data_IF_516464856476
#
_entry.id   IF_516464856476
#
_cell.length_a   1.000
_cell.length_b   1.000
_cell.length_c   1.000
_cell.angle_alpha   90.00
_cell.angle_beta   90.00
_cell.angle_gamma   90.00
#
_symmetry.space_group_name_H-M   'P 1'
#
loop_
_entity.id
_entity.type
_entity.pdbx_description
1 polymer ?
#
# COMPACT_ATOMS: atom_id res chain seq x y z
N UNK A 1 12.71 13.46 22.91
CA UNK A 1 11.38 13.69 21.49
C UNK A 1 10.32 14.40 22.06
N UNK A 2 9.21 14.87 21.29
CA UNK A 2 8.33 15.66 21.66
C UNK A 2 7.18 14.73 22.42
N UNK A 3 6.64 14.57 23.13
CA UNK A 3 5.31 13.62 23.40
C UNK A 3 3.95 14.21 22.03
N UNK A 4 3.10 12.95 22.15
CA UNK A 4 1.81 13.29 21.60
C UNK A 4 1.35 12.73 22.19
N UNK A 5 0.15 13.39 22.94
CA UNK A 5 -0.34 12.78 23.87
C UNK A 5 -1.59 11.93 23.64
N UNK A 6 -2.07 12.33 22.20
CA UNK A 6 -3.19 11.74 21.27
C UNK A 6 -2.52 10.18 21.06
N UNK A 7 -1.34 9.76 21.28
CA UNK A 7 -1.40 8.90 20.63
C UNK A 7 -0.68 8.19 19.17
N UNK A 8 -1.51 7.17 18.97
CA UNK A 8 -0.45 6.53 17.23
C UNK A 8 -2.10 5.93 17.04
N UNK A 9 -2.01 5.71 15.56
CA UNK A 9 -2.79 5.47 14.93
C UNK A 9 -3.73 3.55 15.61
N UNK A 10 -2.77 3.07 15.93
CA UNK A 10 -2.80 1.48 16.17
C UNK A 10 -4.27 1.62 17.36
N UNK A 11 -4.37 1.74 17.91
CA UNK A 11 -5.86 2.12 18.70
C UNK A 11 -6.86 3.18 18.66
N UNK A 12 -6.68 3.72 17.72
CA UNK A 12 -8.00 5.12 16.89
C UNK A 12 -8.38 4.36 15.59
N UNK A 13 -9.64 4.59 15.90
CA UNK A 13 -11.22 4.66 15.05
C UNK A 13 -10.68 6.25 14.14
N UNK A 14 -10.76 5.80 12.51
CA UNK A 14 -10.30 7.18 11.52
C UNK A 14 -11.62 7.25 11.01
N UNK A 15 -12.27 8.60 10.99
CA UNK A 15 -13.31 8.75 9.77
C UNK A 15 -12.61 8.66 7.96
N UNK A 16 -13.83 8.57 7.28
CA UNK A 16 -12.86 8.24 6.14
C UNK A 16 -12.02 9.49 5.47
N UNK A 17 -12.41 10.67 6.08
CA UNK A 17 -11.71 12.07 6.09
C UNK A 17 -10.35 12.01 6.54
N UNK A 18 -10.16 11.63 7.57
CA UNK A 18 -8.81 11.15 8.32
C UNK A 18 -8.29 10.41 7.46
N UNK A 19 -9.02 9.00 7.39
CA UNK A 19 -8.12 7.94 6.78
C UNK A 19 -7.25 9.00 5.06
N UNK A 20 -8.45 9.48 4.37
CA UNK A 20 -7.79 10.28 3.25
C UNK A 20 -6.39 11.49 3.58
N UNK A 21 -6.89 11.71 4.92
CA UNK A 21 -6.05 12.81 4.83
C UNK A 21 -4.44 12.15 5.45
N UNK A 22 -4.84 11.22 6.36
CA UNK A 22 -3.49 10.19 7.10
C UNK A 22 -2.71 9.51 5.47
N UNK A 23 -3.40 9.35 4.93
CA UNK A 23 -3.00 8.39 3.73
C UNK A 23 -2.10 9.39 2.77
N UNK A 24 -2.64 11.49 2.61
CA UNK A 24 -2.14 12.19 2.10
C UNK A 24 -0.44 12.22 2.75
N UNK A 25 -0.61 12.21 4.27
CA UNK A 25 0.35 12.75 5.04
C UNK A 25 1.37 11.86 5.37
N UNK A 26 1.15 11.08 5.32
CA UNK A 26 2.34 9.18 5.35
C UNK A 26 3.19 9.53 3.67
N UNK A 27 2.16 9.53 2.60
CA UNK A 27 3.06 9.54 1.47
C UNK A 27 3.99 11.39 1.25
N UNK A 28 3.30 12.00 1.46
CA UNK A 28 4.12 13.34 1.84
C UNK A 28 5.29 13.16 2.56
N UNK A 29 5.72 12.39 4.08
CA UNK A 29 6.44 11.95 4.36
C UNK A 29 7.68 11.39 4.04
N UNK A 30 7.24 10.47 3.46
CA UNK A 30 7.60 8.93 2.68
C UNK A 30 8.48 9.99 1.42
N UNK A 31 7.55 11.02 0.73
CA UNK A 31 8.52 11.66 -0.23
C UNK A 31 9.68 12.55 0.36
N UNK A 32 9.62 12.85 1.83
CA UNK A 32 10.95 13.71 2.56
C UNK A 32 11.67 12.35 2.54
N UNK A 33 11.67 12.04 3.02
CA UNK A 33 12.36 10.12 3.41
C UNK A 33 13.88 9.92 2.15
N UNK A 34 12.57 9.90 1.39
CA UNK A 34 13.34 9.69 -0.01
C UNK A 34 14.54 10.57 -0.73
N UNK A 35 14.19 12.07 -0.43
CA UNK A 35 15.35 13.38 -0.29
C UNK A 35 16.27 13.08 0.15
N UNK A 36 16.51 11.97 1.30
CA UNK A 36 17.52 11.99 2.33
C UNK A 36 18.28 10.96 2.25
N UNK A 37 17.39 9.88 1.21
CA UNK A 37 17.91 8.08 0.73
C UNK A 37 17.56 7.33 2.03
N UNK A 38 16.60 7.75 2.91
CA UNK A 38 16.04 7.14 3.82
C UNK A 38 14.87 6.02 3.56
N UNK A 39 15.09 5.17 4.12
CA UNK A 39 13.44 4.26 4.44
C UNK A 39 13.08 3.84 5.78
N UNK A 40 12.51 4.08 5.65
CA UNK A 40 11.76 3.70 7.16
C UNK A 40 11.61 2.35 7.93
N UNK A 41 11.17 1.59 6.54
CA UNK A 41 11.00 0.04 7.16
C UNK A 41 10.26 -0.58 8.41
N UNK A 42 9.65 0.48 9.05
CA UNK A 42 8.28 -0.01 9.92
C UNK A 42 7.11 0.75 9.96
N UNK A 43 6.64 1.49 8.62
CA UNK A 43 5.46 1.75 8.76
C UNK A 43 4.43 1.08 9.19
N UNK A 44 3.74 1.32 10.29
CA UNK A 44 2.93 0.65 10.41
C UNK A 44 1.88 1.59 11.73
N UNK A 45 0.47 1.02 12.50
CA UNK A 45 -0.23 2.10 13.04
C UNK A 45 0.27 2.62 14.68
N UNK A 46 1.23 1.78 14.92
CA UNK A 46 1.53 2.17 16.12
C UNK A 46 2.76 3.92 15.91
N UNK A 47 3.44 3.47 14.36
CA UNK A 47 4.73 4.31 14.81
C UNK A 47 3.75 5.27 13.60
N UNK A 48 2.43 5.71 14.07
CA UNK A 48 2.18 7.30 13.05
C UNK A 48 1.57 7.36 14.30
N UNK A 49 1.94 8.83 14.70
CA UNK A 49 1.31 9.63 16.13
C UNK A 49 0.70 10.85 15.65
N UNK A 50 -0.32 10.88 16.08
CA UNK A 50 -1.66 11.83 15.88
C UNK A 50 -0.83 13.38 16.93
N UNK A 51 -0.63 13.96 15.80
CA UNK A 51 -0.18 15.39 16.13
C UNK A 51 -1.40 15.90 16.73
N UNK A 52 -2.16 16.31 16.30
CA UNK A 52 -3.57 17.12 16.43
C UNK A 52 -4.60 16.56 15.82
N UNK A 53 -5.89 16.75 16.44
CA UNK A 53 -7.39 15.73 15.91
C UNK A 53 -8.53 16.80 16.77
N UNK A 54 -8.90 17.45 15.62
CA UNK A 54 -10.01 18.39 15.94
C UNK A 54 -11.15 18.86 14.60
N UNK A 55 -12.66 18.92 14.68
CA UNK A 55 -13.25 18.50 14.33
C UNK A 55 -12.76 19.63 12.57
N UNK A 56 -11.61 20.52 12.60
CA UNK A 56 -11.34 20.85 11.13
C UNK A 56 -9.86 20.54 10.83
N UNK A 57 -8.90 19.66 12.09
CA UNK A 57 -7.95 19.88 11.45
C UNK A 57 -7.51 17.78 12.23
N UNK A 58 -6.70 17.51 11.49
CA UNK A 58 -6.28 15.95 11.43
C UNK A 58 -4.92 15.81 11.33
N UNK A 59 -4.13 16.02 11.73
CA UNK A 59 -2.25 15.59 11.80
C UNK A 59 -1.66 14.88 12.07
N UNK A 60 -0.97 14.06 11.71
CA UNK A 60 -0.01 12.56 11.90
C UNK A 60 1.75 13.39 12.03
N UNK A 61 2.31 12.34 12.39
CA UNK A 61 3.87 12.59 12.39
C UNK A 61 4.12 10.84 12.58
N UNK A 62 4.82 10.73 11.79
CA UNK A 62 6.01 9.24 11.46
C UNK A 62 7.01 9.53 12.21
N UNK A 63 6.96 8.40 12.81
CA UNK A 63 8.02 8.31 14.27
C UNK A 63 8.28 6.72 14.25
N UNK A 64 9.40 6.71 15.16
CA UNK A 64 10.22 5.13 15.70
C UNK A 64 11.27 5.06 14.21
N UNK A 65 12.13 5.67 14.03
CA UNK A 65 13.50 5.85 12.92
C UNK A 65 14.43 4.44 13.68
N UNK A 66 14.06 4.13 14.65
CA UNK A 66 15.02 2.88 14.92
C UNK A 66 15.45 1.90 14.41
N UNK A 67 14.38 1.39 12.94
CA UNK A 67 15.10 0.54 12.26
C UNK A 67 15.51 1.70 11.09
N UNK A 68 15.25 2.85 10.45
CA UNK A 68 15.56 3.51 9.65
C UNK A 68 16.73 3.44 8.87
N UNK A 69 16.90 3.03 7.77
CA UNK A 69 18.28 3.04 6.88
C UNK A 69 18.55 3.31 5.53
N UNK A 70 19.94 3.87 5.36
CA UNK A 70 19.54 4.36 4.04
C UNK A 70 19.84 2.65 2.89
N UNK A 71 19.08 3.04 1.51
CA UNK A 71 18.68 2.00 0.55
C UNK A 71 20.08 1.13 0.25
N UNK A 72 21.37 1.40 0.37
CA UNK A 72 22.61 0.25 0.88
C UNK A 72 22.61 -0.57 2.14
N UNK A 73 21.88 -0.45 2.91
CA UNK A 73 21.87 -1.22 3.93
C UNK A 73 21.01 -2.66 3.91
N UNK A 74 21.42 -3.05 2.72
CA UNK A 74 20.28 -4.57 3.29
C UNK A 74 20.38 -5.76 4.10
N UNK A 75 21.34 -6.09 4.93
CA UNK A 75 21.16 -6.67 6.43
C UNK A 75 19.98 -6.16 7.27
N UNK A 76 19.19 -5.16 6.59
CA UNK A 76 18.06 -4.57 7.62
C UNK A 76 16.61 -4.95 7.62
N UNK A 77 16.43 -5.46 6.21
CA UNK A 77 14.98 -5.73 5.59
C UNK A 77 14.05 -7.06 6.31
N UNK A 78 15.00 -7.39 7.19
CA UNK A 78 14.33 -8.36 7.91
C UNK A 78 13.73 -7.75 8.75
N UNK A 79 13.77 -6.50 9.52
CA UNK A 79 13.29 -6.29 10.47
C UNK A 79 12.35 -5.28 10.15
N UNK A 80 10.87 -4.92 11.43
CA UNK A 80 9.86 -4.84 11.14
C UNK A 80 8.85 -5.08 11.51
N UNK A 81 7.97 -5.25 10.55
CA UNK A 81 6.42 -5.70 11.35
C UNK A 81 5.54 -6.60 10.54
N UNK A 82 5.89 -7.58 10.56
CA UNK A 82 5.69 -8.71 9.64
C UNK A 82 4.13 -8.42 8.53
N UNK A 83 3.38 -7.94 9.00
CA UNK A 83 2.05 -7.77 8.68
C UNK A 83 1.97 -6.63 7.56
N UNK A 84 3.38 -6.27 7.77
CA UNK A 84 3.11 -4.53 6.52
C UNK A 84 4.04 -4.61 5.80
N UNK A 85 4.93 -5.47 6.07
CA UNK A 85 6.12 -5.36 5.09
C UNK A 85 6.05 -6.53 3.94
N UNK A 86 6.72 -5.73 2.47
CA UNK A 86 6.46 -5.24 1.63
C UNK A 86 7.10 -7.03 0.53
N UNK A 87 6.52 -7.47 0.01
CA UNK A 87 6.91 -9.07 -0.97
C UNK A 87 8.15 -9.13 -1.06
N UNK A 88 8.66 -8.11 -1.95
CA UNK A 88 10.62 -8.22 -2.03
C UNK A 88 11.10 -8.38 -0.80
N UNK A 89 11.13 -7.94 0.58
CA UNK A 89 11.82 -8.47 1.32
C UNK A 89 11.43 -10.20 2.12
N UNK A 90 10.99 -10.62 1.51
CA UNK A 90 10.76 -12.08 1.81
C UNK A 90 11.21 -13.11 0.72
N UNK A 91 11.41 -12.20 -0.72
CA UNK A 91 12.21 -12.92 -1.62
C UNK A 91 14.14 -12.95 -1.83
N UNK A 92 14.00 -13.81 -1.47
CA UNK A 92 15.77 -13.46 -2.00
C UNK A 92 16.22 -13.00 -3.05
N UNK A 93 15.82 -13.52 -3.96
CA UNK A 93 15.93 -12.91 -5.69
C UNK A 93 15.21 -11.77 -5.87
N UNK A 94 14.71 -10.73 -5.22
CA UNK A 94 14.42 -9.52 -5.21
C UNK A 94 15.68 -8.48 -5.15
N UNK A 95 15.40 -7.78 -6.47
CA UNK A 95 16.73 -6.97 -7.04
C UNK A 95 17.41 -5.68 -6.02
N UNK A 96 16.01 -5.48 -5.68
CA UNK A 96 15.64 -3.90 -4.80
C UNK A 96 14.34 -3.85 -3.89
N UNK A 97 14.95 -3.58 -2.88
CA UNK A 97 14.29 -2.93 -1.68
C UNK A 97 14.20 -1.43 -1.40
N UNK A 98 13.39 -0.78 -1.76
CA UNK A 98 13.31 0.69 -2.05
C UNK A 98 12.64 1.12 -1.55
N UNK A 99 11.90 2.93 -1.66
CA UNK A 99 11.03 3.51 -0.93
C UNK A 99 9.74 3.13 -1.10
N UNK A 100 9.09 1.96 -2.77
CA UNK A 100 8.06 1.30 -2.88
C UNK A 100 7.39 0.54 -1.70
N UNK A 101 8.66 -0.39 -0.52
CA UNK A 101 7.81 -0.74 0.27
C UNK A 101 7.37 -0.34 1.33
N UNK A 102 7.98 1.12 1.63
CA UNK A 102 7.38 1.61 2.92
C UNK A 102 5.82 1.96 1.85
N UNK A 103 5.45 2.36 0.65
CA UNK A 103 4.46 2.57 0.23
C UNK A 103 3.58 0.97 0.25
N UNK A 104 3.86 -0.13 -0.05
CA UNK A 104 3.44 -0.96 0.14
C UNK A 104 2.43 -1.13 2.30
N UNK A 105 3.77 -0.76 2.89
CA UNK A 105 3.26 -0.65 4.21
C UNK A 105 2.09 0.37 4.50
N UNK A 106 2.46 1.58 3.82
CA UNK A 106 1.02 2.43 4.04
C UNK A 106 -0.21 1.98 3.13
N UNK A 107 0.13 1.18 2.05
CA UNK A 107 -1.22 0.53 1.58
C UNK A 107 -2.02 -0.49 2.55
N UNK A 108 -1.14 -1.29 3.34
CA UNK A 108 -1.38 -2.25 4.62
C UNK A 108 -2.14 -1.31 5.72
N UNK A 109 -1.98 -0.24 5.92
CA UNK A 109 -1.85 0.70 7.24
C UNK A 109 -3.59 1.23 6.71
N UNK A 110 -3.86 1.65 5.29
CA UNK A 110 -4.91 1.98 5.15
C UNK A 110 -6.30 0.97 4.97
N UNK A 111 -5.52 0.09 4.27
CA UNK A 111 -6.42 -1.26 4.23
C UNK A 111 -7.19 -1.62 5.67
N UNK A 112 -6.05 -2.09 7.29
CA UNK A 112 -6.40 -1.86 7.93
C UNK A 112 -7.50 -0.68 8.55
N UNK A 113 -7.33 0.54 8.08
CA UNK A 113 -8.07 0.95 8.99
C UNK A 113 -9.02 1.65 8.55
N UNK A 114 -9.29 1.42 7.61
CA UNK A 114 -10.50 1.55 6.26
C UNK A 114 -11.90 0.12 6.32
N UNK A 115 -10.95 -0.93 6.05
CA UNK A 115 -11.73 -1.90 5.87
C UNK A 115 -11.41 -3.30 6.85
N UNK A 116 -10.42 -3.16 7.83
CA UNK A 116 -10.10 -4.32 8.81
C UNK A 116 -9.40 -4.87 8.21
N UNK A 117 -8.77 -5.90 8.84
CA UNK A 117 -7.74 -6.78 8.51
C UNK A 117 -7.91 -8.00 9.40
N UNK A 118 -8.14 -9.33 9.04
CA UNK A 118 -8.23 -10.25 9.96
C UNK A 118 -7.16 -11.06 10.27
N UNK A 119 -6.11 -10.59 10.86
CA UNK A 119 -4.38 -11.12 11.45
C UNK A 119 -4.63 -12.11 11.98
N UNK A 120 -6.06 -12.19 12.73
CA UNK A 120 -5.82 -12.91 13.87
C UNK A 120 -5.96 -14.40 13.07
N UNK A 121 -6.59 -14.29 12.24
CA UNK A 121 -6.87 -15.72 11.53
C UNK A 121 -4.83 -16.04 10.54
N UNK A 122 -4.58 -15.22 10.44
CA UNK A 122 -3.12 -14.99 9.83
C UNK A 122 -1.76 -15.27 11.01
N UNK A 123 -2.12 -16.07 11.94
CA UNK A 123 -0.62 -15.93 13.22
C UNK A 123 0.69 -15.14 12.32
N UNK A 124 1.55 -14.64 12.97
CA UNK A 124 3.04 -14.75 12.49
C UNK A 124 3.28 -16.17 12.39
N UNK A 125 4.67 -16.15 11.39
CA UNK A 125 5.44 -17.53 11.01
C UNK A 125 6.05 -17.82 12.28
N UNK A 126 6.50 -18.67 13.09
CA UNK A 126 7.18 -19.14 14.16
C UNK A 126 8.80 -19.59 13.75
N UNK A 127 8.85 -19.49 12.16
CA UNK A 127 10.28 -19.88 11.93
C UNK A 127 10.54 -19.39 10.36
N UNK A 128 11.51 -19.36 9.81
CA UNK A 128 11.98 -19.20 8.38
C UNK A 128 11.33 -19.76 8.00
N UNK A 129 11.17 -21.21 8.05
CA UNK A 129 10.72 -21.92 7.08
C UNK A 129 9.21 -21.99 6.71
N UNK A 130 8.38 -21.16 7.37
CA UNK A 130 7.14 -20.99 7.63
C UNK A 130 6.95 -20.07 6.99
N UNK A 131 7.94 -18.82 6.50
CA UNK A 131 7.45 -17.43 6.32
C UNK A 131 7.19 -17.29 4.27
N UNK A 132 8.10 -18.00 4.06
CA UNK A 132 7.47 -18.06 2.74
C UNK A 132 5.72 -18.40 2.14
N UNK A 133 5.21 -19.59 2.64
CA UNK A 133 4.14 -19.97 2.56
C UNK A 133 3.41 -18.85 3.63
N UNK A 134 3.22 -18.65 4.55
CA UNK A 134 2.66 -17.43 5.49
C UNK A 134 2.50 -16.33 4.85
N UNK A 135 3.79 -15.56 4.06
CA UNK A 135 3.39 -14.69 3.54
C UNK A 135 3.00 -14.43 2.19
N UNK A 136 2.80 -15.30 1.13
CA UNK A 136 1.86 -15.98 0.17
C UNK A 136 0.30 -16.01 0.60
N UNK A 137 0.36 -16.32 1.22
CA UNK A 137 -1.39 -16.65 2.28
C UNK A 137 -1.57 -14.81 2.27
N UNK A 138 -0.85 -14.67 3.28
CA UNK A 138 -1.12 -13.17 3.77
C UNK A 138 -1.00 -12.08 2.72
N UNK A 139 -0.85 -12.11 1.21
CA UNK A 139 -0.74 -11.43 0.18
C UNK A 139 -1.97 -12.09 -0.79
N UNK A 140 -1.93 -13.27 -0.65
CA UNK A 140 -3.79 -13.31 -1.23
C UNK A 140 -4.88 -13.08 -0.24
N UNK A 141 -4.59 -12.75 0.74
CA UNK A 141 -5.79 -11.90 2.38
C UNK A 141 -5.90 -10.20 1.66
N UNK A 142 -4.42 -10.20 1.56
CA UNK A 142 -4.57 -8.56 1.21
C UNK A 142 -5.23 -8.24 -0.56
N UNK A 143 -4.78 -8.99 -1.06
CA UNK A 143 -5.83 -8.84 -2.37
C UNK A 143 -7.31 -9.54 -2.41
N UNK A 144 -7.57 -10.16 -2.11
CA UNK A 144 -8.95 -10.56 -1.79
C UNK A 144 -9.23 -9.64 -0.62
N UNK A 145 -9.17 -8.67 -0.11
CA UNK A 145 -10.00 -7.71 0.47
C UNK A 145 -9.81 -6.56 -0.19
N UNK A 146 -9.07 -5.96 -1.01
CA UNK A 146 -8.57 -4.65 -2.16
C UNK A 146 -9.72 -5.33 -3.11
N UNK A 147 -9.70 -6.11 -3.41
CA UNK A 147 -10.77 -6.57 -5.03
C UNK A 147 -12.25 -6.89 -4.14
N UNK A 148 -12.78 -7.01 -2.80
CA UNK A 148 -14.00 -6.83 -2.02
C UNK A 148 -14.23 -5.76 -1.55
N UNK A 149 -13.52 -4.65 -1.61
CA UNK A 149 -13.45 -3.23 -1.21
C UNK A 149 -14.97 -2.69 -1.71
N UNK A 150 -16.27 -2.61 -1.07
CA UNK A 150 -17.62 -2.28 -1.47
C UNK A 150 -17.30 -0.86 -2.49
N UNK A 151 -17.45 -0.50 -3.98
CA UNK A 151 -17.34 0.44 -4.76
C UNK A 151 -18.42 1.36 -5.07
N UNK A 152 -19.25 0.99 -4.50
CA UNK A 152 -20.78 1.83 -4.23
C UNK A 152 -20.75 3.05 -4.02
N UNK A 153 -19.64 3.65 -2.95
CA UNK A 153 -19.10 5.13 -2.23
C UNK A 153 -18.14 5.28 -3.06
N UNK A 154 -17.95 6.56 -3.88
CA UNK A 154 -17.04 7.14 -4.34
C UNK A 154 -15.68 7.06 -3.58
N UNK A 155 -15.39 7.25 -2.65
CA UNK A 155 -14.22 7.23 -1.97
C UNK A 155 -13.80 5.49 -1.36
N UNK A 156 -14.63 4.71 -1.96
CA UNK A 156 -14.42 3.12 -1.97
C UNK A 156 -13.85 2.70 -3.18
N UNK A 157 -14.35 3.32 -4.20
CA UNK A 157 -13.91 3.15 -5.78
C UNK A 157 -12.48 4.01 -5.51
N UNK A 158 -11.94 5.20 -5.20
CA UNK A 158 -10.99 5.69 -5.21
C UNK A 158 -9.63 5.04 -4.59
N UNK A 159 -10.09 4.56 -3.13
CA UNK A 159 -9.63 4.28 -2.41
C UNK A 159 -8.92 2.42 -2.81
N UNK A 160 -10.14 1.60 -3.67
CA UNK A 160 -9.13 0.47 -4.51
C UNK A 160 -8.89 0.87 -4.87
N UNK A 161 -9.05 1.47 -6.19
CA UNK A 161 -8.16 1.56 -7.38
C UNK A 161 -6.27 2.48 -6.39
N UNK A 162 -6.50 3.27 -5.78
CA UNK A 162 -4.95 3.53 -4.92
C UNK A 162 -4.35 1.94 -4.70
N UNK A 163 -4.78 1.56 -3.49
CA UNK A 163 -4.93 -0.08 -3.33
C UNK A 163 -4.38 -0.80 -4.29
N UNK A 164 -5.00 -1.16 -5.43
CA UNK A 164 -4.82 -1.95 -6.25
C UNK A 164 -3.43 -1.48 -6.95
N UNK A 165 -2.99 -0.40 -7.23
CA UNK A 165 -2.11 0.15 -7.67
C UNK A 165 -0.47 0.01 -6.67
N UNK A 166 -1.11 0.07 -5.41
CA UNK A 166 -0.14 -0.42 -4.61
C UNK A 166 0.10 -1.95 -4.29
N UNK A 167 -0.64 -2.64 -4.22
CA UNK A 167 -0.57 -4.33 -4.19
C UNK A 167 -0.16 -5.05 -5.33
N UNK A 168 0.93 -3.88 -6.48
CA UNK A 168 1.29 -4.42 -7.61
C UNK A 168 2.63 -5.46 -7.04
N UNK A 169 3.02 -6.15 -8.03
CA UNK A 169 4.68 -6.43 -7.93
C UNK A 169 5.76 -5.24 -8.07
N UNK A 170 6.70 -5.37 -7.60
CA UNK A 170 7.62 -4.23 -6.78
C UNK A 170 8.51 -3.52 -8.27
N UNK A 171 8.64 -4.47 -9.19
CA UNK A 171 8.89 -3.67 -9.96
C UNK A 171 7.91 -2.85 -10.92
N UNK A 172 6.75 -3.07 -10.52
CA UNK A 172 5.34 -2.15 -11.25
C UNK A 172 4.84 -1.41 -10.13
N UNK A 173 5.46 -1.30 -8.48
CA UNK A 173 4.63 -0.59 -7.78
C UNK A 173 5.36 1.12 -7.93
N UNK A 174 3.92 1.71 -7.76
CA UNK A 174 4.60 3.25 -8.13
C UNK A 174 4.99 3.24 -6.66
N UNK A 175 6.60 4.49 -6.70
CA UNK A 175 7.03 5.26 -5.58
C UNK A 175 6.03 6.35 -4.85
N UNK A 176 6.20 6.51 -3.44
CA UNK A 176 5.61 8.01 -3.32
C UNK A 176 5.08 8.72 -3.99
N UNK A 177 6.06 8.93 -4.80
CA UNK A 177 5.22 10.54 -5.85
C UNK A 177 4.70 10.20 -6.26
N UNK A 178 4.90 9.01 -7.36
CA UNK A 178 3.56 8.89 -7.99
C UNK A 178 2.40 8.67 -7.86
N UNK A 179 2.25 7.76 -6.64
CA UNK A 179 1.32 7.67 -5.54
C UNK A 179 0.90 8.80 -5.21
N UNK A 180 1.23 9.56 -4.68
CA UNK A 180 0.59 11.15 -4.22
C UNK A 180 0.24 11.86 -5.59
N UNK A 181 0.76 11.78 -6.91
CA UNK A 181 0.36 12.13 -8.09
C UNK A 181 -0.83 11.53 -8.95
N UNK A 182 -1.59 10.71 -8.13
CA UNK A 182 -2.09 9.22 -9.13
C UNK A 182 -3.42 9.91 -7.80
N UNK A 183 -3.39 9.85 -6.64
CA UNK A 183 -4.33 10.73 -6.00
C UNK A 183 -5.02 11.93 -5.98
N UNK A 184 -3.99 12.64 -6.49
CA UNK A 184 -4.13 14.34 -7.22
C UNK A 184 -5.48 14.40 -8.20
N UNK A 185 -4.59 13.70 -9.62
CA UNK A 185 -4.98 13.24 -10.56
C UNK A 185 -6.61 12.62 -10.35
N UNK A 186 -6.64 11.78 -9.68
CA UNK A 186 -8.11 11.10 -9.06
C UNK A 186 -9.13 12.18 -8.21
N UNK A 187 -8.09 13.52 -8.03
CA UNK A 187 -8.97 14.22 -6.88
C UNK A 187 -9.36 13.41 -5.61
N UNK A 188 -8.50 12.24 -4.85
CA UNK A 188 -8.73 11.64 -3.67
C UNK A 188 -8.37 12.90 -2.33
N UNK A 189 -7.51 13.46 -2.41
CA UNK A 189 -7.00 14.42 -1.57
C UNK A 189 -7.81 15.68 -1.11
N UNK A 190 -8.79 15.81 -2.38
CA UNK A 190 -9.58 17.41 -1.78
C UNK A 190 -11.35 16.97 -2.01
N UNK A 191 -11.33 15.63 -1.41
CA UNK A 191 -12.56 15.37 -1.59
C UNK A 191 -13.25 15.90 0.21
N UNK A 192 -14.12 16.30 0.04
CA UNK A 192 -15.19 16.33 0.87
C UNK A 192 -16.49 15.59 1.73
N UNK A 193 -17.20 14.93 0.96
CA UNK A 193 -17.92 13.74 1.25
C UNK A 193 -18.81 13.32 0.02
N UNK A 194 -19.38 12.42 0.60
CA UNK A 194 -20.67 11.47 -0.62
C UNK A 194 -21.03 12.13 -1.65
N UNK A 195 -20.98 11.88 -2.76
CA UNK A 195 -22.16 12.03 -3.87
C UNK A 195 -21.75 11.57 -4.78
N UNK A 196 -21.97 10.40 -5.69
CA UNK A 196 -21.96 10.04 -7.39
C UNK A 196 -22.67 11.24 -8.29
N UNK A 197 -21.39 12.30 -8.90
CA UNK A 197 -21.98 12.70 -10.54
C UNK A 197 -21.23 11.77 -11.20
N UNK A 198 -21.88 10.49 -11.44
CA UNK A 198 -22.13 9.50 -12.90
C UNK A 198 -21.65 9.34 -13.92
N UNK A 199 -21.12 10.59 -14.06
CA UNK A 199 -20.82 11.20 -15.65
C UNK A 199 -19.36 10.86 -15.89
N UNK A 200 -18.29 10.58 -14.98
CA UNK A 200 -17.28 10.25 -15.23
C UNK A 200 -16.93 8.75 -15.23
N UNK A 201 -17.62 7.45 -14.38
CA UNK A 201 -17.42 6.20 -14.54
C UNK A 201 -17.07 5.67 -15.80
N UNK A 202 -18.28 6.11 -16.92
CA UNK A 202 -17.94 4.98 -17.95
C UNK A 202 -17.09 5.67 -19.32
N UNK A 203 -16.43 7.03 -18.85
CA UNK A 203 -15.28 6.96 -19.82
C UNK A 203 -14.19 6.73 -19.19
N UNK A 204 -14.13 6.82 -17.89
CA UNK A 204 -13.15 5.99 -16.87
C UNK A 204 -13.08 4.52 -17.16
N UNK A 205 -13.93 3.68 -16.84
CA UNK A 205 -13.54 2.20 -17.13
C UNK A 205 -13.04 1.87 -18.64
N UNK A 206 -13.55 2.54 -19.42
CA UNK A 206 -12.83 2.37 -20.75
C UNK A 206 -11.58 2.94 -21.11
N UNK A 207 -11.35 3.64 -19.88
CA UNK A 207 -9.92 4.29 -20.03
C UNK A 207 -9.03 2.84 -18.92
N UNK A 208 -9.24 2.37 -18.43
CA UNK A 208 -8.82 0.96 -17.35
C UNK A 208 -8.74 -0.09 -18.30
N UNK A 209 -9.85 -0.14 -19.03
CA UNK A 209 -10.40 -1.16 -19.68
C UNK A 209 -9.25 -1.08 -20.97
N UNK A 210 -8.66 -0.13 -21.21
CA UNK A 210 -7.98 0.48 -22.54
C UNK A 210 -6.54 0.75 -22.82
N UNK A 211 -5.87 0.72 -21.75
CA UNK A 211 -4.71 0.36 -21.46
C UNK A 211 -3.82 -0.60 -22.49
N UNK A 212 -3.40 -0.36 -23.73
CA UNK A 212 -2.61 -1.47 -24.44
C UNK A 212 -1.88 -1.82 -23.66
N UNK A 213 -0.56 -1.83 -22.97
CA UNK A 213 0.45 -2.52 -22.65
C UNK A 213 0.37 -2.80 -21.64
N UNK A 214 -1.02 -3.51 -21.02
CA UNK A 214 -1.01 -5.26 -20.24
C UNK A 214 -1.49 -6.46 -21.07
N UNK A 215 -1.98 -5.64 -22.10
CA UNK A 215 -2.84 -7.00 -22.85
C UNK A 215 -1.26 -7.45 -23.95
N UNK A 216 -0.06 -6.77 -23.95
CA UNK A 216 0.79 -7.29 -24.61
C UNK A 216 1.28 -8.16 -24.14
N UNK A 217 1.55 -8.15 -22.62
CA UNK A 217 1.83 -9.07 -21.84
C UNK A 217 1.29 -10.60 -21.76
N UNK A 218 -0.05 -10.15 -21.74
CA UNK A 218 -0.97 -11.33 -21.28
C UNK A 218 -0.62 -12.29 -22.27
N UNK A 219 -1.12 -11.76 -23.65
CA UNK A 219 -1.00 -12.19 -24.99
C UNK A 219 0.47 -12.92 -25.82
N UNK A 220 1.86 -12.28 -24.78
CA UNK A 220 3.22 -12.96 -25.28
C UNK A 220 3.38 -14.69 -24.40
N UNK A 221 3.13 -14.00 -23.11
CA UNK A 221 2.99 -15.00 -21.98
C UNK A 221 2.00 -16.20 -22.67
N UNK A 222 0.82 -16.18 -23.16
CA UNK A 222 -0.29 -17.28 -23.45
C UNK A 222 0.38 -17.94 -24.67
N UNK A 223 0.98 -17.01 -25.98
CA UNK A 223 1.32 -17.16 -26.80
C UNK A 223 2.66 -18.35 -26.84
N UNK A 224 3.88 -18.19 -25.70
CA UNK A 224 4.67 -18.60 -25.36
C UNK A 224 4.47 -20.15 -24.62
N UNK A 225 3.17 -20.17 -23.98
CA UNK A 225 2.31 -21.04 -23.32
C UNK A 225 1.94 -21.96 -23.90
N UNK A 226 1.52 -21.58 -24.85
CA UNK A 226 0.70 -22.94 -26.05
C UNK A 226 1.70 -23.17 -26.92
N UNK A 227 2.69 -22.70 -27.27
CA UNK A 227 4.10 -23.30 -27.79
C UNK A 227 4.63 -24.34 -27.35
N UNK A 228 4.65 -24.00 -25.85
CA UNK A 228 5.60 -25.04 -25.16
C UNK A 228 4.98 -26.22 -24.70
N UNK A 229 3.46 -26.26 -24.66
CA UNK A 229 2.32 -27.08 -24.18
C UNK A 229 2.65 -28.12 -25.59
N UNK A 230 2.54 -27.58 -27.21
CA UNK A 230 2.19 -28.35 -28.28
C UNK A 230 3.92 -28.85 -28.68
N UNK A 231 5.05 -28.63 -28.32
CA UNK A 231 6.20 -29.28 -28.21
C UNK A 231 6.33 -30.28 -27.30
N UNK A 232 5.51 -30.73 -26.44
CA UNK A 232 5.70 -31.74 -25.69
C UNK A 232 5.21 -32.55 -25.40
N UNK A 233 4.27 -33.04 -26.37
CA UNK A 233 3.50 -34.01 -27.07
C UNK A 233 3.77 -34.96 -28.51
#
# INVERSE_FOLDING_TARGET
MPIYPLGSLAGCSLTEKESVTAFRQILVGLMQLKNYDILHRDIKPGNILIRKRTPKTFQIVLADFGIAGKYTEQSEYFYGTAYYKAPEIFDETAKVVDDRSDVWSTGIVMLEKMYGLDKEIFPKPKSDSEREEWYANWQKEVRRKVEGINSESELGCLMKIMLQRIFVDCGERVDAWRCHGTGSRIKLWSRHSLTLRARWWRSWVKWVDGVPEMRKQENQGNRERKRNLLNMG
#
